data_IF_541846043735
#
_entry.id   IF_541846043735
#
_cell.length_a   1.000
_cell.length_b   1.000
_cell.length_c   1.000
_cell.angle_alpha   90.00
_cell.angle_beta   90.00
_cell.angle_gamma   90.00
#
_symmetry.space_group_name_H-M   'P 1'
#
loop_
_entity.id
_entity.type
_entity.pdbx_description
1 polymer ?
#
# COMPACT_ATOMS: atom_id res chain seq x y z
N UNK A 1 15.75 -25.78 0.43
CA UNK A 1 14.62 -25.35 0.93
C UNK A 1 13.69 -25.99 -0.17
N UNK A 2 12.33 -25.91 0.40
CA UNK A 2 10.86 -26.51 0.11
C UNK A 2 10.17 -25.03 -0.62
N UNK A 3 10.99 -23.98 -0.64
CA UNK A 3 9.96 -22.82 -0.88
C UNK A 3 10.24 -22.48 -2.26
N UNK A 4 9.17 -22.12 -3.07
CA UNK A 4 9.24 -21.43 -4.55
C UNK A 4 8.91 -19.82 -4.66
N UNK A 5 10.20 -19.62 -5.08
CA UNK A 5 10.46 -18.02 -4.98
C UNK A 5 9.70 -17.57 -6.89
N UNK A 6 8.89 -16.48 -7.34
CA UNK A 6 8.14 -16.38 -8.16
C UNK A 6 8.32 -15.09 -8.43
N UNK A 7 8.73 -14.54 -9.10
CA UNK A 7 9.45 -13.07 -9.54
C UNK A 7 8.34 -12.63 -10.97
N UNK A 8 7.19 -12.10 -10.57
CA UNK A 8 6.10 -11.96 -11.54
C UNK A 8 6.11 -10.97 -12.34
N UNK A 9 7.34 -10.41 -12.91
CA UNK A 9 7.92 -9.68 -14.02
C UNK A 9 8.25 -10.53 -14.53
N UNK A 10 8.91 -11.67 -14.58
CA UNK A 10 9.26 -12.91 -15.32
C UNK A 10 8.01 -13.83 -15.59
N UNK A 11 7.15 -13.84 -14.86
CA UNK A 11 5.68 -14.45 -14.75
C UNK A 11 4.66 -14.58 -15.52
N UNK A 12 5.56 -14.09 -17.06
CA UNK A 12 4.66 -13.55 -17.95
C UNK A 12 5.61 -14.38 -19.20
N UNK A 13 6.57 -14.63 -18.82
CA UNK A 13 7.46 -15.63 -19.69
C UNK A 13 7.61 -16.84 -20.19
N UNK A 14 7.03 -17.74 -21.22
CA UNK A 14 7.03 -18.73 -21.37
C UNK A 14 7.94 -20.16 -20.29
N UNK A 15 9.08 -19.84 -21.12
CA UNK A 15 10.35 -20.57 -20.19
C UNK A 15 10.42 -20.59 -19.18
N UNK A 16 10.05 -19.62 -18.12
CA UNK A 16 9.88 -18.99 -16.78
C UNK A 16 8.93 -19.56 -16.24
N UNK A 17 7.60 -20.00 -16.89
CA UNK A 17 6.64 -20.30 -16.39
C UNK A 17 7.04 -22.04 -16.44
N UNK A 18 7.98 -22.61 -17.51
CA UNK A 18 8.20 -23.89 -16.98
C UNK A 18 8.81 -24.37 -16.03
N UNK A 19 9.68 -23.43 -16.11
CA UNK A 19 10.66 -23.57 -14.92
C UNK A 19 10.23 -23.61 -13.97
N UNK A 20 9.02 -22.65 -13.28
CA UNK A 20 8.34 -22.49 -12.14
C UNK A 20 7.56 -23.97 -12.03
N UNK A 21 7.22 -24.64 -13.13
CA UNK A 21 6.36 -25.78 -13.19
C UNK A 21 7.03 -27.09 -13.37
N UNK A 22 7.88 -27.05 -12.79
CA UNK A 22 9.32 -28.31 -12.61
C UNK A 22 9.56 -28.22 -11.13
N UNK A 23 10.14 -29.13 -10.76
CA UNK A 23 10.36 -29.45 -9.44
C UNK A 23 11.74 -29.13 -9.30
N UNK A 24 12.45 -28.27 -8.46
CA UNK A 24 13.50 -27.94 -8.27
C UNK A 24 13.97 -27.79 -6.46
N UNK A 25 15.12 -28.38 -6.34
CA UNK A 25 15.40 -29.43 -5.31
C UNK A 25 14.34 -29.78 -4.53
N UNK A 26 14.19 -29.63 -3.37
CA UNK A 26 13.13 -29.84 -2.63
C UNK A 26 11.59 -29.66 -2.59
N UNK A 27 11.72 -28.27 -3.26
CA UNK A 27 10.37 -27.71 -3.96
C UNK A 27 9.93 -28.51 -5.15
N UNK A 28 8.54 -28.85 -4.75
CA UNK A 28 7.81 -29.03 -6.05
C UNK A 28 7.39 -27.58 -6.92
N UNK A 29 6.83 -28.38 -8.23
CA UNK A 29 5.87 -27.43 -8.81
C UNK A 29 5.23 -26.58 -8.74
N UNK A 30 5.28 -25.10 -9.12
CA UNK A 30 4.04 -24.80 -8.59
C UNK A 30 2.11 -25.28 -9.24
N UNK A 31 1.34 -25.51 -8.27
CA UNK A 31 -0.05 -25.86 -8.86
C UNK A 31 -0.46 -24.87 -10.17
N UNK A 32 -0.71 -25.81 -11.14
CA UNK A 32 -1.01 -25.47 -12.15
C UNK A 32 -1.95 -25.98 -13.43
N UNK A 33 -3.11 -25.72 -13.75
CA UNK A 33 -3.87 -26.44 -14.82
C UNK A 33 -3.27 -26.62 -16.43
N UNK A 34 -2.62 -25.43 -16.52
CA UNK A 34 -2.42 -24.63 -17.97
C UNK A 34 -1.64 -25.60 -18.81
N UNK A 35 -1.53 -25.61 -20.06
CA UNK A 35 -0.21 -26.38 -20.44
C UNK A 35 0.10 -25.37 -20.79
N UNK A 36 1.96 -26.12 -22.25
CA UNK A 36 2.73 -24.82 -22.34
C UNK A 36 1.79 -23.88 -24.01
N UNK A 37 0.94 -24.45 -24.36
CA UNK A 37 0.55 -24.50 -25.68
C UNK A 37 -0.62 -23.35 -24.78
N UNK A 38 -0.98 -22.90 -23.57
CA UNK A 38 -2.18 -21.91 -23.32
C UNK A 38 -0.91 -21.03 -23.21
N UNK A 39 -0.10 -20.71 -22.78
CA UNK A 39 0.84 -19.67 -22.27
C UNK A 39 1.98 -19.31 -22.67
N UNK A 40 2.66 -20.18 -23.92
CA UNK A 40 3.80 -20.05 -24.87
C UNK A 40 3.33 -18.14 -25.60
N UNK A 41 4.81 -18.02 -26.12
CA UNK A 41 4.96 -16.17 -26.30
C UNK A 41 3.52 -15.93 -27.52
N UNK A 42 3.24 -14.67 -27.56
CA UNK A 42 1.81 -14.62 -28.31
C UNK A 42 0.55 -15.45 -27.43
N UNK A 43 0.13 -16.00 -26.54
CA UNK A 43 -0.76 -16.53 -26.66
C UNK A 43 -0.82 -16.08 -24.91
N UNK A 44 -2.30 -15.45 -25.02
CA UNK A 44 -3.27 -14.88 -23.81
C UNK A 44 -1.77 -13.40 -22.99
N UNK A 45 -1.21 -12.99 -23.54
CA UNK A 45 -0.23 -12.27 -23.24
C UNK A 45 -1.14 -11.29 -22.79
N UNK A 46 -2.79 -11.13 -22.70
CA UNK A 46 -3.64 -9.85 -22.28
C UNK A 46 -4.89 -10.72 -22.44
N UNK A 47 -5.70 -10.37 -21.70
CA UNK A 47 -7.16 -11.34 -21.90
C UNK A 47 -8.18 -9.92 -21.34
N UNK A 48 -8.91 -9.46 -22.62
CA UNK A 48 -9.52 -8.27 -22.63
C UNK A 48 -11.30 -8.64 -21.43
N UNK A 49 -11.24 -7.51 -20.98
CA UNK A 49 -13.05 -7.53 -20.38
C UNK A 49 -14.23 -7.47 -21.07
N UNK A 50 -14.66 -8.44 -21.33
CA UNK A 50 -16.18 -8.26 -21.91
C UNK A 50 -17.21 -8.43 -21.02
N UNK A 51 -17.92 -7.66 -20.52
CA UNK A 51 -18.95 -8.16 -19.68
C UNK A 51 -20.29 -7.94 -20.42
N UNK A 52 -20.63 -6.68 -21.61
CA UNK A 52 -21.28 -6.95 -22.07
C UNK A 52 -21.23 -6.80 -24.04
N UNK A 53 -21.81 -6.72 -24.99
CA UNK A 53 -21.58 -6.19 -26.25
C UNK A 53 -23.04 -5.10 -26.44
N UNK A 54 -22.42 -4.67 -27.50
CA UNK A 54 -23.20 -3.68 -28.22
C UNK A 54 -23.94 -3.81 -29.28
N UNK A 55 -25.48 -4.84 -29.62
CA UNK A 55 -25.89 -5.03 -30.95
C UNK A 55 -26.13 -4.62 -32.12
N UNK A 56 -27.04 -4.88 -32.85
CA UNK A 56 -26.92 -3.66 -33.76
C UNK A 56 -28.10 -2.72 -33.64
N UNK A 57 -28.55 -3.09 -33.00
CA UNK A 57 -29.56 -2.12 -32.60
C UNK A 57 -29.39 -0.99 -31.64
N UNK A 58 -27.89 -1.06 -31.24
CA UNK A 58 -27.07 0.11 -30.22
C UNK A 58 -27.66 -0.22 -28.78
N UNK A 59 -28.00 -1.42 -28.88
CA UNK A 59 -28.74 -1.99 -27.11
C UNK A 59 -27.15 -2.82 -27.05
N UNK A 60 -26.74 -2.57 -25.66
CA UNK A 60 -26.03 -3.31 -24.49
C UNK A 60 -26.56 -4.38 -23.80
N UNK A 61 -25.96 -5.28 -24.40
CA UNK A 61 -26.45 -6.71 -23.62
C UNK A 61 -25.45 -7.35 -23.05
N UNK A 62 -25.36 -8.11 -21.71
CA UNK A 62 -24.43 -8.80 -21.11
C UNK A 62 -24.06 -9.86 -21.76
N UNK A 63 -23.35 -10.49 -21.61
CA UNK A 63 -22.39 -11.48 -22.27
C UNK A 63 -22.67 -13.14 -21.47
N UNK A 64 -22.77 -12.99 -19.85
CA UNK A 64 -23.50 -13.80 -18.90
C UNK A 64 -24.50 -12.69 -18.30
N UNK A 65 -25.90 -13.89 -17.40
CA UNK A 65 -26.50 -13.93 -16.75
C UNK A 65 -25.82 -13.39 -15.38
N UNK A 66 -24.84 -13.83 -15.12
CA UNK A 66 -24.41 -13.54 -14.09
C UNK A 66 -23.16 -12.36 -14.47
N UNK A 67 -22.66 -11.91 -12.86
CA UNK A 67 -21.43 -11.08 -12.86
C UNK A 67 -20.53 -11.87 -11.79
N UNK A 68 -20.69 -13.12 -11.65
CA UNK A 68 -19.43 -13.56 -10.85
C UNK A 68 -19.10 -14.93 -11.36
N UNK A 69 -18.33 -15.39 -11.80
CA UNK A 69 -17.63 -17.14 -11.75
C UNK A 69 -16.85 -17.23 -10.67
N UNK A 70 -17.33 -18.50 -10.38
CA UNK A 70 -16.14 -19.71 -9.47
C UNK A 70 -14.46 -19.56 -10.70
N UNK A 71 -14.17 -19.39 -9.46
CA UNK A 71 -12.00 -19.66 -9.89
C UNK A 71 -11.75 -20.35 -11.33
N UNK A 72 -12.27 -22.03 -10.91
CA UNK A 72 -12.35 -22.98 -11.81
C UNK A 72 -13.30 -22.62 -13.59
N UNK A 73 -14.32 -22.54 -13.48
CA UNK A 73 -15.15 -22.05 -14.60
C UNK A 73 -14.69 -20.66 -14.95
N UNK A 74 -14.20 -19.76 -13.91
CA UNK A 74 -13.31 -18.38 -14.94
C UNK A 74 -12.07 -19.21 -15.52
N UNK A 75 -10.91 -19.65 -15.19
CA UNK A 75 -9.89 -20.02 -15.74
C UNK A 75 -10.32 -21.21 -16.89
N UNK A 76 -11.32 -21.72 -16.85
CA UNK A 76 -11.76 -22.49 -17.94
C UNK A 76 -12.25 -22.17 -19.11
N UNK A 77 -13.09 -20.87 -18.87
CA UNK A 77 -13.44 -19.97 -19.67
C UNK A 77 -12.49 -19.28 -20.40
N UNK A 78 -11.48 -18.71 -19.80
CA UNK A 78 -10.50 -17.64 -20.40
C UNK A 78 -9.14 -18.38 -20.87
N UNK A 79 -9.50 -19.62 -20.90
CA UNK A 79 -8.32 -20.60 -21.38
C UNK A 79 -8.68 -21.69 -22.76
N UNK A 80 -10.13 -21.24 -22.59
CA UNK A 80 -10.55 -22.28 -23.77
C UNK A 80 -10.43 -22.32 -25.52
N UNK A 81 -10.04 -23.42 -25.91
CA UNK A 81 -10.23 -23.22 -27.19
C UNK A 81 -11.90 -23.01 -28.08
N UNK A 82 -13.04 -23.21 -26.98
CA UNK A 82 -14.26 -23.22 -27.57
C UNK A 82 -14.16 -21.61 -28.34
N UNK A 83 -15.04 -21.88 -29.50
CA UNK A 83 -15.19 -20.59 -30.34
C UNK A 83 -16.22 -19.33 -29.46
N UNK A 84 -16.77 -19.96 -28.18
CA UNK A 84 -17.77 -18.96 -27.57
C UNK A 84 -17.25 -18.02 -27.02
N UNK A 85 -15.56 -18.96 -26.01
CA UNK A 85 -14.89 -17.94 -25.70
C UNK A 85 -13.68 -17.25 -26.04
N UNK A 86 -13.87 -16.41 -27.65
CA UNK A 86 -12.75 -16.45 -28.29
C UNK A 86 -13.31 -14.79 -28.56
N UNK A 87 -12.57 -13.83 -29.08
CA UNK A 87 -12.99 -12.20 -29.56
C UNK A 87 -14.06 -12.40 -30.72
N UNK A 88 -13.52 -13.45 -31.30
CA UNK A 88 -14.40 -13.35 -32.60
C UNK A 88 -16.01 -13.67 -32.16
N UNK A 89 -16.23 -14.26 -31.08
CA UNK A 89 -17.91 -14.36 -30.85
C UNK A 89 -18.37 -12.65 -30.62
N UNK A 90 -17.53 -11.56 -29.68
CA UNK A 90 -18.43 -10.67 -29.52
C UNK A 90 -18.43 -9.87 -30.38
N UNK A 91 -17.60 -9.74 -31.53
CA UNK A 91 -17.89 -9.30 -33.04
C UNK A 91 -18.74 -9.61 -33.68
N UNK A 92 -19.07 -11.31 -34.05
CA UNK A 92 -20.51 -11.60 -34.37
C UNK A 92 -22.01 -11.21 -33.51
N UNK A 93 -21.68 -11.11 -32.89
CA UNK A 93 -22.53 -10.68 -31.72
C UNK A 93 -22.74 -9.02 -31.47
N UNK A 94 -21.81 -8.02 -32.37
CA UNK A 94 -22.07 -6.82 -32.54
C UNK A 94 -22.15 -6.66 -33.92
N UNK A 95 -22.77 -7.70 -34.71
CA UNK A 95 -22.35 -7.80 -36.50
C UNK A 95 -21.72 -7.19 -37.16
N UNK A 96 -20.18 -6.98 -36.69
CA UNK A 96 -19.25 -6.52 -37.01
C UNK A 96 -19.02 -7.69 -38.14
N UNK A 97 -18.08 -7.47 -39.33
CA UNK A 97 -17.40 -8.35 -40.27
C UNK A 97 -16.16 -8.54 -39.49
N UNK A 98 -15.85 -9.98 -39.51
CA UNK A 98 -14.78 -10.55 -38.77
C UNK A 98 -13.57 -10.68 -39.63
N UNK A 99 -13.67 -10.37 -40.96
CA UNK A 99 -12.43 -10.31 -41.83
C UNK A 99 -11.31 -8.81 -42.04
N UNK A 100 -12.20 -7.90 -41.51
CA UNK A 100 -11.52 -6.81 -40.81
C UNK A 100 -10.60 -6.52 -39.47
N UNK A 101 -11.14 -7.61 -39.01
CA UNK A 101 -9.49 -7.75 -37.93
C UNK A 101 -8.86 -8.67 -37.89
N UNK A 102 -7.41 -8.17 -37.22
CA UNK A 102 -6.38 -9.41 -36.71
C UNK A 102 -6.55 -10.13 -36.39
N UNK A 103 -6.71 -11.65 -37.10
CA UNK A 103 -6.69 -13.25 -36.80
C UNK A 103 -6.32 -13.14 -35.35
N UNK A 104 -4.94 -12.63 -35.04
CA UNK A 104 -4.57 -12.56 -33.27
C UNK A 104 -5.53 -11.96 -32.49
N UNK A 105 -6.45 -10.83 -32.92
CA UNK A 105 -7.54 -10.31 -32.33
C UNK A 105 -8.32 -11.09 -32.17
N UNK A 106 -8.89 -11.64 -33.32
CA UNK A 106 -10.39 -12.76 -33.51
C UNK A 106 -10.13 -13.70 -32.61
N UNK A 107 -8.39 -14.24 -32.93
CA UNK A 107 -8.51 -15.68 -31.58
C UNK A 107 -7.91 -15.17 -29.86
N UNK A 108 -8.40 -14.06 -29.75
CA UNK A 108 -7.96 -14.21 -28.39
C UNK A 108 -8.81 -14.69 -27.80
N UNK A 109 -9.09 -14.90 -26.20
CA UNK A 109 -9.55 -14.80 -25.39
C UNK A 109 -10.42 -13.62 -24.72
N UNK A 110 -11.53 -13.42 -23.81
CA UNK A 110 -12.12 -12.61 -23.74
C UNK A 110 -12.21 -13.24 -22.03
N UNK A 111 -12.65 -12.25 -20.67
CA UNK A 111 -13.43 -12.25 -20.15
C UNK A 111 -14.63 -12.01 -19.42
N UNK A 112 -15.50 -12.82 -19.19
CA UNK A 112 -16.62 -12.49 -19.58
C UNK A 112 -17.95 -11.46 -17.78
N UNK A 113 -16.62 -11.63 -16.78
CA UNK A 113 -17.61 -11.22 -15.31
C UNK A 113 -16.21 -10.12 -15.08
N UNK A 114 -17.28 -9.00 -13.88
CA UNK A 114 -16.23 -8.99 -13.09
C UNK A 114 -15.86 -9.44 -11.92
N UNK A 115 -16.45 -10.22 -11.32
CA UNK A 115 -16.01 -10.86 -9.67
C UNK A 115 -15.79 -12.17 -10.23
N UNK A 116 -14.98 -12.45 -9.46
CA UNK A 116 -14.39 -13.83 -9.03
C UNK A 116 -14.41 -14.61 -7.64
N UNK A 117 -15.26 -15.69 -8.13
CA UNK A 117 -14.88 -16.81 -6.30
C UNK A 117 -13.94 -17.73 -6.22
N UNK A 118 -13.95 -17.62 -5.47
CA UNK A 118 -12.81 -18.42 -4.74
C UNK A 118 -13.04 -19.29 -3.38
N UNK A 119 -13.69 -20.69 -3.78
CA UNK A 119 -13.88 -21.41 -2.16
C UNK A 119 -12.65 -21.57 -1.89
N UNK A 120 -13.21 -21.67 -0.31
CA UNK A 120 -12.11 -22.20 0.50
C UNK A 120 -12.14 -23.22 1.14
N UNK A 121 -11.19 -23.95 1.12
CA UNK A 121 -11.55 -25.27 1.94
C UNK A 121 -10.79 -25.12 3.50
N UNK A 122 -11.80 -25.19 4.39
CA UNK A 122 -11.60 -24.87 5.36
C UNK A 122 -10.88 -25.74 6.21
N UNK A 123 -10.76 -26.93 5.65
CA UNK A 123 -10.20 -28.76 6.79
C UNK A 123 -8.71 -28.16 6.15
N UNK A 124 -8.12 -28.04 4.79
CA UNK A 124 -6.63 -27.91 4.49
C UNK A 124 -5.86 -26.40 4.95
N UNK A 125 -6.97 -25.22 5.21
CA UNK A 125 -6.39 -24.22 5.79
C UNK A 125 -6.19 -24.65 7.43
N UNK A 126 -7.03 -24.88 8.20
CA UNK A 126 -6.34 -25.37 9.28
C UNK A 126 -5.32 -26.32 9.54
N UNK A 127 -4.89 -27.51 8.65
CA UNK A 127 -4.04 -28.50 8.36
C UNK A 127 -2.73 -28.04 8.11
N UNK A 128 -2.94 -27.03 6.95
CA UNK A 128 -1.52 -26.71 6.63
C UNK A 128 -1.04 -25.71 7.65
N UNK A 129 -1.66 -25.16 8.45
CA UNK A 129 -1.23 -23.96 9.56
C UNK A 129 -1.41 -22.58 8.43
N UNK A 130 -2.31 -22.18 7.38
CA UNK A 130 -2.48 -21.08 6.63
C UNK A 130 -2.88 -20.15 8.07
N UNK A 131 -3.87 -20.30 8.74
CA UNK A 131 -5.21 -19.75 10.02
C UNK A 131 -4.91 -20.58 11.02
N UNK A 132 -4.28 -19.95 12.09
CA UNK A 132 -4.12 -20.10 13.53
C UNK A 132 -5.16 -20.69 14.24
N UNK A 133 -5.55 -21.92 14.53
CA UNK A 133 -6.52 -22.19 15.32
C UNK A 133 -7.63 -21.41 15.86
N UNK A 134 -7.31 -20.67 16.70
CA UNK A 134 -7.85 -19.40 17.69
C UNK A 134 -8.66 -18.66 16.62
N UNK A 135 -7.99 -18.64 15.20
CA UNK A 135 -8.85 -17.67 14.07
C UNK A 135 -9.59 -18.47 13.29
N UNK A 136 -10.42 -19.83 13.48
CA UNK A 136 -11.26 -20.45 12.82
C UNK A 136 -12.42 -20.13 12.73
N UNK A 137 -13.06 -19.72 13.15
CA UNK A 137 -14.13 -19.03 13.54
C UNK A 137 -14.37 -17.89 12.25
N UNK A 138 -13.04 -17.13 12.13
CA UNK A 138 -13.44 -15.80 11.27
C UNK A 138 -12.50 -16.98 9.50
N UNK A 139 -12.65 -17.70 9.29
CA UNK A 139 -12.06 -18.37 7.77
C UNK A 139 -13.68 -17.92 7.00
N UNK A 140 -13.58 -17.45 6.05
CA UNK A 140 -14.68 -17.13 5.28
C UNK A 140 -15.15 -18.71 4.36
N UNK A 141 -16.25 -18.78 3.70
CA UNK A 141 -16.49 -19.96 2.96
C UNK A 141 -15.99 -19.59 1.77
N UNK A 142 -16.07 -18.54 1.24
CA UNK A 142 -15.50 -18.44 -0.03
C UNK A 142 -14.67 -16.97 -0.01
N UNK A 143 -13.85 -16.31 -0.84
CA UNK A 143 -13.36 -15.20 -1.09
C UNK A 143 -14.17 -14.71 -2.36
N UNK A 144 -14.25 -13.53 -2.63
CA UNK A 144 -15.03 -12.74 -3.78
C UNK A 144 -14.19 -11.76 -3.97
N UNK A 145 -13.38 -11.48 -5.64
CA UNK A 145 -12.14 -10.84 -5.59
C UNK A 145 -13.27 -9.99 -6.79
N UNK A 146 -12.63 -8.20 -6.74
CA UNK A 146 -12.90 -7.82 -8.24
C UNK A 146 -12.02 -7.68 -8.84
N UNK A 147 -11.62 -8.15 -10.38
CA UNK A 147 -11.15 -7.66 -11.47
C UNK A 147 -10.85 -6.20 -11.80
N UNK A 148 -10.34 -5.37 -11.49
CA UNK A 148 -10.10 -4.56 -12.07
C UNK A 148 -9.37 -3.66 -13.28
N UNK A 149 -9.91 -3.28 -13.92
CA UNK A 149 -9.62 -2.62 -15.19
C UNK A 149 -9.85 -3.31 -16.15
N UNK A 150 -9.02 -3.18 -17.94
CA UNK A 150 -10.05 -3.83 -18.65
C UNK A 150 -9.51 -4.99 -19.65
N UNK A 151 -8.01 -5.05 -18.82
CA UNK A 151 -7.78 -6.62 -19.12
C UNK A 151 -6.73 -7.30 -17.87
N UNK A 152 -6.97 -8.79 -18.02
CA UNK A 152 -6.12 -9.54 -17.52
C UNK A 152 -4.71 -9.93 -17.77
N UNK A 153 -3.36 -9.39 -17.63
CA UNK A 153 -2.32 -9.79 -17.68
C UNK A 153 -1.94 -11.24 -18.06
N UNK A 154 -0.95 -12.42 -18.61
CA UNK A 154 -0.45 -13.54 -18.47
C UNK A 154 -0.16 -13.71 -17.24
N UNK A 155 0.50 -12.94 -16.06
CA UNK A 155 1.31 -13.08 -15.19
C UNK A 155 0.12 -13.13 -14.21
N UNK A 156 -0.85 -12.16 -13.87
CA UNK A 156 -1.95 -12.38 -13.49
C UNK A 156 -2.69 -13.68 -13.03
N UNK A 157 -2.93 -13.99 -14.73
CA UNK A 157 -3.78 -14.95 -15.21
C UNK A 157 -3.22 -16.36 -14.21
N UNK A 158 -2.08 -16.35 -14.53
CA UNK A 158 -1.00 -17.60 -13.79
C UNK A 158 -0.76 -17.38 -12.29
N UNK A 159 -0.80 -16.14 -11.62
CA UNK A 159 -1.34 -16.24 -10.36
C UNK A 159 -2.48 -16.38 -9.63
N UNK A 160 -3.60 -16.58 -10.92
CA UNK A 160 -5.00 -16.62 -9.90
C UNK A 160 -4.84 -18.77 -10.38
N UNK A 161 -4.21 -18.75 -11.80
CA UNK A 161 -4.10 -20.53 -11.61
C UNK A 161 -3.45 -20.80 -10.42
N UNK A 162 -2.36 -20.69 -9.95
CA UNK A 162 -1.76 -21.15 -8.87
C UNK A 162 -2.91 -21.21 -7.92
N UNK A 163 -3.77 -20.15 -7.42
CA UNK A 163 -4.70 -20.31 -6.13
C UNK A 163 -5.45 -20.93 -6.44
N UNK A 164 -6.48 -20.84 -7.75
CA UNK A 164 -7.39 -22.28 -8.38
C UNK A 164 -6.45 -23.66 -7.89
N UNK A 165 -5.33 -24.10 -8.11
CA UNK A 165 -5.01 -25.54 -7.95
C UNK A 165 -4.40 -25.40 -6.67
N UNK A 166 -3.96 -24.89 -5.99
CA UNK A 166 -3.55 -24.91 -4.84
C UNK A 166 -4.26 -25.64 -3.48
N UNK A 167 -5.43 -26.09 -3.59
CA UNK A 167 -6.26 -26.06 -2.43
C UNK A 167 -6.17 -26.02 -0.91
N UNK A 168 -5.21 -24.81 -0.69
CA UNK A 168 -5.17 -24.27 0.33
C UNK A 168 -4.05 -25.36 0.76
N UNK A 169 -2.97 -26.58 0.13
CA UNK A 169 -2.12 -27.09 0.69
C UNK A 169 -0.47 -26.10 1.21
N UNK A 170 -0.55 -25.18 0.28
CA UNK A 170 0.72 -24.71 0.62
C UNK A 170 0.35 -22.92 1.26
N UNK A 171 1.07 -22.19 1.55
CA UNK A 171 1.03 -20.87 1.89
C UNK A 171 1.34 -19.95 0.52
N UNK A 172 0.36 -19.00 0.37
CA UNK A 172 1.13 -18.62 -0.81
C UNK A 172 1.34 -17.12 -0.20
N UNK A 173 2.64 -16.14 -0.44
CA UNK A 173 2.97 -14.96 0.26
C UNK A 173 3.19 -14.39 -0.71
N UNK A 174 3.15 -13.24 -0.52
CA UNK A 174 3.38 -11.52 -1.48
C UNK A 174 4.61 -10.77 -1.12
N UNK A 175 5.56 -10.41 -1.27
CA UNK A 175 6.65 -9.44 -0.98
C UNK A 175 5.82 -8.23 -0.99
N UNK A 176 5.69 -7.35 0.22
CA UNK A 176 5.62 -6.00 0.28
C UNK A 176 6.58 -5.16 -1.18
N UNK A 177 6.11 -4.12 -1.19
CA UNK A 177 6.97 -3.02 -2.13
C UNK A 177 5.73 -2.81 -3.17
N UNK A 178 5.00 -3.60 -3.69
CA UNK A 178 4.20 -3.08 -4.80
C UNK A 178 3.06 -2.65 -3.79
N UNK A 179 2.07 -1.95 -4.80
CA UNK A 179 0.79 -1.12 -4.43
C UNK A 179 -0.49 -1.50 -5.38
N UNK A 180 -0.33 -1.82 -6.64
CA UNK A 180 -1.10 -2.14 -7.65
C UNK A 180 -2.15 -3.08 -6.91
N UNK A 181 -3.86 -3.14 -7.34
CA UNK A 181 -4.44 -4.08 -6.23
C UNK A 181 -4.11 -5.61 -7.20
N UNK A 182 -3.90 -5.37 -8.89
CA UNK A 182 -3.58 -6.58 -9.40
C UNK A 182 -2.00 -7.17 -8.69
N UNK A 183 -1.41 -6.74 -8.58
CA UNK A 183 -0.32 -7.26 -7.52
C UNK A 183 -0.10 -8.01 -6.57
N UNK A 184 -1.12 -8.13 -5.43
CA UNK A 184 -1.98 -9.13 -4.90
C UNK A 184 -2.94 -9.70 -5.29
N UNK A 185 -3.37 -9.79 -6.93
CA UNK A 185 -4.67 -10.33 -7.59
C UNK A 185 -6.03 -10.41 -6.89
N UNK A 186 -6.04 -8.76 -6.90
CA UNK A 186 -7.33 -8.07 -6.03
C UNK A 186 -7.66 -8.55 -4.34
N UNK A 187 -6.64 -9.68 -3.76
CA UNK A 187 -6.92 -10.08 -2.78
C UNK A 187 -5.97 -9.59 -1.54
N UNK A 188 -6.20 -8.11 -1.23
CA UNK A 188 -5.54 -7.17 -0.48
C UNK A 188 -6.04 -7.11 0.84
N UNK A 189 -7.43 -7.67 0.59
CA UNK A 189 -8.58 -8.29 1.74
C UNK A 189 -8.68 -9.50 2.62
N UNK A 190 -7.48 -9.95 2.22
CA UNK A 190 -7.51 -11.23 2.88
C UNK A 190 -5.99 -11.64 3.16
N UNK A 191 -5.25 -10.70 3.47
CA UNK A 191 -3.41 -10.25 3.99
C UNK A 191 -3.43 -10.91 4.95
N UNK A 192 -2.11 -11.29 5.41
CA UNK A 192 -1.68 -11.31 7.06
C UNK A 192 -0.67 -10.94 6.54
N UNK A 193 0.51 -10.21 7.59
CA UNK A 193 1.17 -9.41 8.10
C UNK A 193 2.27 -11.03 8.55
N UNK A 194 3.26 -11.47 8.00
CA UNK A 194 4.06 -12.36 9.00
C UNK A 194 6.09 -11.68 8.16
N UNK A 195 6.48 -11.26 9.37
CA UNK A 195 7.24 -10.60 9.42
C UNK A 195 7.33 -9.36 8.18
N UNK A 196 8.03 -9.72 7.11
CA UNK A 196 8.17 -8.61 6.40
C UNK A 196 7.75 -8.98 4.53
N UNK A 197 6.57 -10.29 4.79
CA UNK A 197 5.76 -10.62 3.85
C UNK A 197 4.15 -10.52 3.92
N UNK A 198 3.27 -10.74 3.12
CA UNK A 198 1.79 -11.13 3.52
C UNK A 198 1.44 -12.01 3.01
N UNK A 199 0.94 -13.37 3.53
CA UNK A 199 0.33 -14.33 3.23
C UNK A 199 -1.15 -13.98 2.79
N UNK A 200 -1.13 -14.79 2.16
CA UNK A 200 -3.12 -15.29 1.62
C UNK A 200 -3.66 -15.70 3.03
N UNK A 201 -4.37 -15.21 3.56
CA UNK A 201 -5.52 -16.30 4.13
C UNK A 201 -6.96 -15.82 4.12
N UNK A 202 -7.42 -17.14 4.29
CA UNK A 202 -9.08 -16.52 4.15
C UNK A 202 -10.18 -15.93 5.37
N UNK A 203 -9.32 -15.01 5.84
CA UNK A 203 -9.96 -14.07 6.84
C UNK A 203 -9.91 -12.35 6.04
N UNK A 204 -11.79 -12.33 6.23
CA UNK A 204 -11.47 -11.08 5.71
C UNK A 204 -11.08 -9.68 6.87
N UNK A 205 -9.95 -9.03 6.31
CA UNK A 205 -9.47 -7.65 6.97
C UNK A 205 -9.36 -6.52 5.88
N UNK A 206 -10.51 -5.59 5.87
CA UNK A 206 -10.76 -4.64 4.83
C UNK A 206 -9.17 -3.46 5.03
N UNK A 207 -8.85 -3.50 3.90
CA UNK A 207 -7.42 -2.28 3.66
C UNK A 207 -8.33 -1.30 4.70
N UNK A 208 -7.82 -0.29 5.35
CA UNK A 208 -7.89 0.86 5.10
C UNK A 208 -7.75 2.50 4.46
N UNK A 209 -8.81 2.86 4.06
CA UNK A 209 -8.33 3.58 2.74
C UNK A 209 -7.51 4.77 3.39
N UNK A 210 -7.69 5.29 4.34
CA UNK A 210 -7.51 6.12 5.36
C UNK A 210 -5.63 5.87 5.00
N UNK A 211 -5.28 4.34 5.40
CA UNK A 211 -4.01 4.02 5.29
C UNK A 211 -3.86 2.69 4.50
N UNK A 212 -3.65 2.93 3.00
CA UNK A 212 -3.63 1.96 2.22
C UNK A 212 -2.45 1.16 2.41
N UNK A 213 -1.38 1.94 3.15
CA UNK A 213 -0.12 1.07 3.09
C UNK A 213 -0.17 -0.19 4.22
N UNK A 214 -1.00 0.05 4.82
CA UNK A 214 -1.13 -1.11 6.27
C UNK A 214 -2.61 -2.16 5.76
N UNK A 215 -1.81 -3.22 4.40
CA UNK A 215 -2.05 -4.23 4.15
C UNK A 215 -1.98 -5.24 5.38
N UNK A 216 -3.56 -6.33 5.07
CA UNK A 216 -3.70 -6.99 6.16
C UNK A 216 -3.94 -7.19 7.87
N UNK A 217 -4.33 -8.31 8.10
CA UNK A 217 -4.50 -8.42 9.44
C UNK A 217 -2.42 -8.69 9.98
N UNK A 218 -2.28 -8.60 11.49
CA UNK A 218 -1.73 -9.06 11.93
C UNK A 218 -1.94 -10.20 13.02
N UNK A 219 -1.22 -11.15 13.14
CA UNK A 219 -1.50 -12.54 14.14
C UNK A 219 -0.05 -12.40 15.29
N UNK A 220 -0.09 -11.72 16.16
CA UNK A 220 0.91 -10.96 17.13
C UNK A 220 1.46 -12.41 17.70
N UNK A 221 1.21 -13.22 18.13
CA UNK A 221 1.59 -14.37 18.67
C UNK A 221 2.87 -14.75 17.48
N UNK A 222 2.66 -14.75 15.83
CA UNK A 222 3.05 -15.61 15.08
C UNK A 222 4.32 -14.04 14.68
N UNK A 223 3.83 -13.15 14.29
CA UNK A 223 4.44 -11.81 13.86
C UNK A 223 5.86 -11.16 15.11
N UNK A 224 5.31 -11.87 16.57
CA UNK A 224 6.54 -11.62 17.70
C UNK A 224 7.32 -12.68 17.31
N UNK A 225 6.90 -14.18 17.44
CA UNK A 225 8.05 -14.81 17.06
C UNK A 225 8.97 -14.84 16.09
N UNK A 226 8.66 -14.52 14.83
CA UNK A 226 9.21 -14.06 13.43
C UNK A 226 10.00 -12.85 14.27
N UNK A 227 9.63 -12.05 14.66
CA UNK A 227 10.61 -10.47 14.98
C UNK A 227 12.08 -10.78 15.60
N UNK A 228 11.20 -11.65 16.90
CA UNK A 228 12.36 -12.04 17.74
C UNK A 228 13.45 -12.51 17.40
N UNK A 229 13.27 -13.77 16.45
CA UNK A 229 13.93 -14.42 15.29
C UNK A 229 15.55 -13.47 14.34
N UNK A 230 15.07 -12.36 14.19
CA UNK A 230 15.21 -11.74 13.06
C UNK A 230 16.57 -11.27 13.71
N UNK A 231 17.72 -11.62 12.59
CA UNK A 231 19.42 -11.08 12.57
C UNK A 231 19.52 -9.48 11.98
N UNK A 232 19.34 -8.66 12.73
CA UNK A 232 19.55 -7.56 13.07
C UNK A 232 21.14 -6.59 12.38
N UNK A 233 22.19 -7.56 12.13
CA UNK A 233 23.47 -7.88 11.93
C UNK A 233 23.92 -6.56 12.70
N UNK A 234 24.64 -5.60 12.08
CA UNK A 234 25.04 -4.13 12.44
C UNK A 234 24.33 -3.24 12.43
N UNK A 235 22.95 -3.35 12.41
CA UNK A 235 22.46 -2.22 12.05
C UNK A 235 22.33 -0.68 13.15
N UNK A 236 23.00 -1.54 14.35
CA UNK A 236 23.12 -0.51 15.91
C UNK A 236 24.41 0.04 15.47
N UNK A 237 25.33 0.02 14.95
CA UNK A 237 26.67 0.04 14.90
C UNK A 237 27.04 1.60 14.84
N UNK A 238 27.45 1.76 15.52
CA UNK A 238 28.00 3.64 14.95
C UNK A 238 28.88 4.25 14.71
N UNK A 239 29.78 2.71 13.97
CA UNK A 239 30.93 3.05 12.89
C UNK A 239 30.12 2.74 11.53
N UNK A 240 29.13 2.18 11.48
CA UNK A 240 28.68 2.23 10.28
C UNK A 240 28.28 3.21 9.78
N UNK A 241 28.53 3.78 8.46
CA UNK A 241 27.68 4.39 7.55
C UNK A 241 26.52 4.09 7.29
N UNK A 242 25.40 4.44 7.63
CA UNK A 242 23.53 4.36 7.23
C UNK A 242 23.94 4.60 6.02
N UNK A 243 23.84 4.41 4.69
CA UNK A 243 23.16 4.66 3.36
C UNK A 243 22.21 5.07 2.69
N UNK A 244 21.71 6.09 1.95
CA UNK A 244 20.22 6.01 1.90
C UNK A 244 19.35 4.55 1.85
N UNK A 245 19.53 3.54 1.07
CA UNK A 245 19.17 2.73 1.28
C UNK A 245 18.94 1.95 2.47
N UNK A 246 19.74 1.83 3.13
CA UNK A 246 19.45 1.28 4.14
C UNK A 246 18.57 2.28 5.29
N UNK A 247 18.40 3.62 4.94
CA UNK A 247 17.62 4.31 5.59
C UNK A 247 16.45 4.17 5.05
N UNK A 248 16.22 4.00 3.92
CA UNK A 248 14.91 3.87 2.87
C UNK A 248 14.19 2.63 3.46
N UNK A 249 15.15 1.47 3.39
CA UNK A 249 14.70 0.14 4.17
C UNK A 249 14.26 0.35 5.20
N UNK A 250 14.57 0.55 6.15
CA UNK A 250 13.73 0.93 7.40
C UNK A 250 12.26 1.45 7.45
N UNK A 251 12.32 2.09 6.59
CA UNK A 251 10.61 2.41 6.44
C UNK A 251 9.47 1.23 6.93
N UNK A 252 9.92 0.11 6.23
CA UNK A 252 8.77 -1.01 5.95
C UNK A 252 9.55 -1.57 7.57
N UNK A 253 10.72 -1.69 8.15
CA UNK A 253 10.62 -2.26 9.24
C UNK A 253 9.95 -1.47 10.52
N UNK A 254 10.07 0.04 10.66
CA UNK A 254 9.41 0.36 11.48
C UNK A 254 7.91 0.41 11.50
N UNK A 255 7.77 0.34 10.06
CA UNK A 255 5.85 0.33 10.06
C UNK A 255 5.36 -1.01 10.15
N UNK A 256 6.10 -2.04 10.34
CA UNK A 256 5.50 -3.59 10.63
C UNK A 256 6.00 -3.87 11.98
N UNK A 257 6.79 -2.73 12.15
CA UNK A 257 7.16 -3.18 14.31
C UNK A 257 5.81 -2.37 14.65
N UNK A 258 5.68 -1.41 14.54
CA UNK A 258 4.65 -0.38 14.79
C UNK A 258 3.07 -1.20 14.71
N UNK A 259 3.03 -1.52 13.52
CA UNK A 259 2.06 -2.22 13.83
C UNK A 259 1.01 -3.54 14.44
N UNK A 260 2.95 -4.35 14.70
CA UNK A 260 2.71 -5.13 15.78
C UNK A 260 2.40 -4.96 17.20
N UNK A 261 2.97 -3.75 17.79
CA UNK A 261 2.87 -2.81 18.84
C UNK A 261 1.51 -2.41 19.16
N UNK A 262 0.87 -2.12 18.07
CA UNK A 262 -0.01 -1.64 18.29
C UNK A 262 -1.38 -2.83 18.49
N UNK A 263 -0.70 -3.83 17.73
CA UNK A 263 -1.41 -5.27 17.81
C UNK A 263 -1.87 -5.58 19.33
N UNK A 264 -0.57 -5.26 19.86
CA UNK A 264 -0.26 -5.93 21.19
C UNK A 264 -0.89 -4.94 22.49
N UNK A 265 -1.10 -3.68 21.92
CA UNK A 265 -1.45 -2.87 23.03
C UNK A 265 -3.04 -3.16 22.61
N UNK A 266 -3.82 -3.43 21.54
CA UNK A 266 -5.02 -3.68 21.69
C UNK A 266 -5.65 -4.83 21.94
N UNK A 267 -4.68 -5.65 22.45
CA UNK A 267 -4.61 -7.07 22.71
C UNK A 267 -4.74 -6.94 24.42
N UNK A 268 -4.42 -6.10 25.01
CA UNK A 268 -4.17 -5.66 26.17
C UNK A 268 -2.76 -6.24 26.67
N UNK A 269 -1.56 -6.28 25.79
CA UNK A 269 -0.32 -7.37 26.36
C UNK A 269 0.50 -6.21 25.71
N UNK A 270 0.71 -5.15 27.50
CA UNK A 270 1.50 -3.85 27.09
C UNK A 270 3.22 -4.64 27.43
N UNK A 271 3.20 -5.53 27.60
CA UNK A 271 4.76 -5.94 28.07
C UNK A 271 5.58 -6.01 26.87
N UNK A 272 4.34 -7.25 25.73
CA UNK A 272 5.18 -7.05 24.72
C UNK A 272 5.17 -6.21 23.75
N UNK A 273 3.86 -5.31 23.40
CA UNK A 273 4.31 -4.32 23.27
C UNK A 273 5.44 -3.12 23.29
N UNK A 274 5.68 -2.74 24.60
CA UNK A 274 6.88 -2.35 25.22
C UNK A 274 8.63 -3.30 24.41
N UNK A 275 8.31 -4.28 24.40
CA UNK A 275 9.23 -5.34 23.82
C UNK A 275 9.47 -4.76 22.47
N UNK A 276 8.62 -5.61 21.78
CA UNK A 276 8.58 -4.83 20.48
C UNK A 276 9.30 -3.41 20.25
N UNK A 277 8.52 -2.58 21.05
CA UNK A 277 9.07 -1.08 20.45
C UNK A 277 10.65 -0.88 21.17
N UNK A 278 10.85 -1.68 22.21
CA UNK A 278 12.21 -1.72 22.23
C UNK A 278 13.44 -2.00 20.98
N UNK A 279 12.63 -3.08 20.43
CA UNK A 279 13.39 -3.93 19.52
C UNK A 279 13.73 -2.47 18.34
N UNK A 280 12.64 -2.10 17.75
CA UNK A 280 12.67 -0.95 17.18
C UNK A 280 13.85 -0.20 17.23
N UNK A 281 13.65 0.50 18.60
CA UNK A 281 14.74 1.48 18.96
C UNK A 281 15.80 0.84 18.91
N UNK A 282 16.34 -0.25 19.64
CA UNK A 282 17.76 -0.84 19.80
C UNK A 282 18.45 -0.71 18.72
N UNK A 283 18.18 -1.68 17.51
CA UNK A 283 18.13 -1.83 16.28
C UNK A 283 18.13 -0.68 14.95
N UNK A 284 17.46 0.22 14.98
CA UNK A 284 17.29 1.63 14.27
C UNK A 284 17.40 2.68 15.37
N UNK A 285 18.36 3.15 15.74
CA UNK A 285 18.68 4.17 16.71
C UNK A 285 17.77 5.51 15.94
N UNK A 286 17.70 6.24 16.26
CA UNK A 286 16.75 7.78 15.63
C UNK A 286 18.11 8.86 15.04
N UNK A 287 19.72 8.36 15.53
CA UNK A 287 20.66 8.99 14.82
C UNK A 287 20.83 9.02 13.61
N UNK A 288 20.69 7.82 12.98
CA UNK A 288 21.09 7.22 12.19
C UNK A 288 19.96 7.06 10.55
N UNK A 289 19.07 6.69 11.19
CA UNK A 289 17.85 5.90 9.64
C UNK A 289 17.04 7.47 9.54
N UNK A 290 17.00 8.70 9.69
CA UNK A 290 16.18 9.65 9.68
C UNK A 290 14.58 9.26 9.73
N UNK A 291 13.35 9.62 8.89
CA UNK A 291 12.21 9.42 8.28
C UNK A 291 11.78 9.28 9.92
N UNK A 292 11.90 9.95 10.59
CA UNK A 292 11.59 10.39 12.08
C UNK A 292 10.23 10.53 12.45
N UNK A 293 8.86 10.79 10.93
CA UNK A 293 7.86 10.39 11.00
C UNK A 293 7.13 9.53 11.38
N UNK A 294 7.97 8.21 11.56
CA UNK A 294 7.60 6.95 11.53
C UNK A 294 7.90 6.58 12.80
N UNK A 295 8.40 7.10 13.73
CA UNK A 295 8.90 7.71 15.31
C UNK A 295 7.57 7.39 16.21
N UNK A 296 6.52 8.55 15.67
CA UNK A 296 5.70 9.31 16.27
C UNK A 296 4.78 7.76 17.24
N UNK A 297 4.57 6.89 16.21
CA UNK A 297 3.59 5.40 17.22
C UNK A 297 4.91 5.07 17.93
N UNK A 298 5.96 4.89 18.04
CA UNK A 298 6.57 4.65 19.17
C UNK A 298 6.71 5.75 20.51
N UNK A 299 6.44 6.69 20.47
CA UNK A 299 6.09 7.58 21.48
C UNK A 299 4.92 7.59 21.99
N UNK A 300 3.60 7.47 21.13
CA UNK A 300 2.03 6.94 21.84
C UNK A 300 2.35 5.30 22.73
N UNK A 301 3.08 4.48 21.74
CA UNK A 301 3.15 3.40 22.31
C UNK A 301 3.74 3.19 23.79
N UNK A 302 4.65 4.32 24.00
CA UNK A 302 5.24 4.22 25.26
C UNK A 302 5.01 4.80 26.06
N UNK A 303 3.90 5.46 26.12
CA UNK A 303 3.11 6.63 27.10
C UNK A 303 1.79 5.03 27.48
N UNK A 304 1.39 4.38 26.03
CA UNK A 304 0.24 3.74 26.33
C UNK A 304 0.65 1.89 27.19
N UNK A 305 1.46 1.66 26.88
CA UNK A 305 2.61 1.01 27.83
C UNK A 305 2.66 1.30 29.44
N UNK A 306 2.80 2.82 29.68
CA UNK A 306 2.98 3.52 30.78
C UNK A 306 4.41 3.18 31.16
N UNK A 307 5.08 3.34 29.89
CA UNK A 307 7.05 3.55 29.60
C UNK A 307 7.10 5.01 29.88
N UNK A 308 6.63 5.67 30.88
CA UNK A 308 6.37 7.49 30.18
C UNK A 308 8.03 8.17 30.24
N UNK A 309 9.13 7.33 30.72
CA UNK A 309 10.14 7.76 30.96
C UNK A 309 11.04 7.89 29.38
N UNK A 310 10.77 6.51 28.66
CA UNK A 310 11.10 6.40 27.66
C UNK A 310 10.08 6.89 26.46
N UNK A 311 8.83 7.40 26.70
CA UNK A 311 8.17 7.80 25.82
C UNK A 311 9.03 9.49 25.84
N UNK A 312 9.23 9.86 26.61
CA UNK A 312 9.78 11.33 27.03
C UNK A 312 11.02 11.55 26.52
N UNK A 313 12.38 10.68 26.53
CA UNK A 313 13.28 10.59 25.74
C UNK A 313 13.37 10.05 24.81
N UNK A 314 12.49 9.18 23.92
CA UNK A 314 12.39 9.12 22.16
C UNK A 314 11.62 10.54 21.90
N UNK A 315 10.95 11.48 22.55
CA UNK A 315 10.38 12.54 21.89
C UNK A 315 11.36 13.43 22.27
N UNK A 316 12.26 13.62 23.27
CA UNK A 316 13.34 14.68 23.06
C UNK A 316 14.40 14.40 21.79
N UNK A 317 14.44 12.88 21.26
CA UNK A 317 15.89 12.97 20.68
C UNK A 317 14.94 13.45 19.34
N UNK A 318 13.65 12.99 18.90
CA UNK A 318 12.86 13.01 17.62
C UNK A 318 13.07 14.64 17.56
N UNK A 319 12.43 15.52 18.59
CA UNK A 319 12.55 17.17 18.64
C UNK A 319 13.28 18.12 18.21
N UNK A 320 14.57 16.95 18.89
CA UNK A 320 15.87 17.49 18.68
C UNK A 320 16.19 17.56 17.12
N UNK A 321 16.19 16.55 16.25
CA UNK A 321 16.10 16.62 14.92
C UNK A 321 15.32 17.50 14.18
N UNK A 322 14.21 17.74 14.57
CA UNK A 322 12.96 18.85 13.67
C UNK A 322 13.86 20.24 14.27
N UNK A 323 14.24 20.66 15.90
CA UNK A 323 14.73 21.46 16.06
C UNK A 323 16.26 21.95 15.25
N UNK A 324 17.09 21.15 15.49
CA UNK A 324 18.32 20.94 14.46
C UNK A 324 17.42 21.56 13.10
N UNK A 325 16.59 21.05 12.32
CA UNK A 325 16.86 21.35 11.21
C UNK A 325 15.91 22.37 10.60
N UNK A 326 14.90 22.86 11.75
CA UNK A 326 14.54 24.33 11.84
C UNK A 326 15.42 25.30 11.83
N UNK A 327 16.55 25.64 13.47
CA UNK A 327 17.54 26.05 13.48
C UNK A 327 18.08 26.39 12.20
N UNK A 328 18.46 25.12 11.46
CA UNK A 328 19.39 25.32 10.29
C UNK A 328 18.67 26.48 9.22
N UNK A 329 17.24 26.08 8.76
CA UNK A 329 16.33 26.84 7.82
C UNK A 329 16.51 28.15 8.42
N UNK A 330 16.51 28.43 9.39
CA UNK A 330 16.11 29.77 10.28
C UNK A 330 17.45 30.47 9.42
N UNK A 331 18.69 30.25 9.81
CA UNK A 331 20.03 30.59 9.56
C UNK A 331 20.33 30.89 8.29
N UNK A 332 19.18 30.22 7.05
CA UNK A 332 19.49 30.46 5.74
C UNK A 332 19.12 32.00 5.13
N UNK A 333 19.08 32.73 4.27
CA UNK A 333 18.58 33.71 3.54
C UNK A 333 17.01 33.39 2.89
N UNK A 334 16.67 34.85 3.16
CA UNK A 334 14.76 34.63 2.59
C UNK A 334 14.38 33.99 1.36
N UNK A 335 15.29 34.15 1.00
CA UNK A 335 15.50 33.60 -0.81
C UNK A 335 15.18 31.76 -0.43
N UNK A 336 16.36 30.90 -0.21
CA UNK A 336 16.73 30.01 0.65
C UNK A 336 15.12 29.34 1.24
N UNK A 337 14.71 30.44 2.38
CA UNK A 337 13.88 29.89 3.24
C UNK A 337 12.39 29.81 2.58
N UNK A 338 12.53 30.71 1.50
CA UNK A 338 11.19 30.67 0.49
C UNK A 338 11.07 29.51 -0.58
N UNK A 339 12.39 29.25 -1.12
CA UNK A 339 12.27 27.73 -1.43
C UNK A 339 12.30 26.91 -1.06
N UNK A 340 12.36 26.83 0.02
CA UNK A 340 12.44 25.67 1.28
C UNK A 340 11.19 25.81 1.92
N UNK A 341 10.26 26.37 1.89
CA UNK A 341 9.44 26.38 2.56
C UNK A 341 7.90 24.36 3.16
N UNK A 342 7.91 24.33 1.69
CA UNK A 342 7.37 23.04 1.69
C UNK A 342 8.54 22.14 3.25
N UNK A 343 9.46 22.13 3.23
CA UNK A 343 10.49 21.04 3.65
C UNK A 343 9.94 22.12 5.44
N UNK A 344 10.56 23.29 5.48
CA UNK A 344 10.08 24.00 6.52
C UNK A 344 8.47 23.35 7.67
N UNK A 345 7.84 23.59 6.37
CA UNK A 345 6.26 23.25 7.29
C UNK A 345 5.95 22.37 7.46
N UNK A 346 6.72 21.18 6.45
CA UNK A 346 6.55 19.83 6.98
C UNK A 346 7.35 19.54 8.40
N UNK A 347 8.36 19.80 8.14
CA UNK A 347 9.11 19.62 9.84
C UNK A 347 8.18 20.85 11.01
N UNK A 348 7.85 21.36 10.85
CA UNK A 348 6.97 22.18 11.76
C UNK A 348 5.88 21.26 12.07
N UNK A 349 4.91 21.01 11.12
CA UNK A 349 3.84 19.51 11.10
C UNK A 349 4.33 18.69 11.88
N UNK A 350 5.25 18.18 11.88
CA UNK A 350 5.83 16.50 12.48
C UNK A 350 6.13 17.60 13.63
N UNK A 351 7.17 18.24 14.05
CA UNK A 351 7.54 18.53 15.28
C UNK A 351 5.98 18.86 16.61
N UNK A 352 4.91 19.52 15.46
CA UNK A 352 3.51 19.84 16.08
C UNK A 352 3.06 17.87 16.79
N UNK A 353 3.22 17.18 15.28
CA UNK A 353 2.67 15.98 15.90
C UNK A 353 2.94 14.70 17.09
N UNK A 354 4.14 15.19 17.10
CA UNK A 354 5.31 14.27 18.41
C UNK A 354 4.43 15.04 19.69
N UNK A 355 4.46 16.56 19.60
CA UNK A 355 4.42 17.49 20.82
C UNK A 355 2.89 16.88 20.92
N UNK A 356 1.73 17.05 19.84
CA UNK A 356 0.40 16.60 20.66
C UNK A 356 0.11 15.50 20.79
N UNK A 357 0.93 14.21 21.01
CA UNK A 357 1.08 12.99 21.66
C UNK A 357 1.50 13.58 23.17
N UNK A 358 2.80 13.79 23.52
CA UNK A 358 3.11 14.33 24.75
C UNK A 358 1.83 15.13 25.78
N UNK A 359 1.00 16.15 24.46
CA UNK A 359 -0.34 16.87 25.16
C UNK A 359 -1.15 15.58 25.71
N UNK A 360 -1.25 15.17 25.14
CA UNK A 360 -2.49 14.57 25.07
C UNK A 360 -2.55 13.13 26.30
N UNK A 361 -0.85 12.87 26.45
CA UNK A 361 -0.20 11.40 27.31
C UNK A 361 0.09 12.51 28.95
N UNK A 362 0.87 13.13 28.71
CA UNK A 362 1.63 13.68 29.56
C UNK A 362 1.67 15.39 30.23
N UNK A 363 -0.01 15.73 30.31
CA UNK A 363 0.02 16.98 30.83
C UNK A 363 0.46 17.51 32.09
N UNK A 364 0.97 19.11 32.33
CA UNK A 364 1.93 19.36 33.05
C UNK A 364 3.14 19.89 32.41
N UNK A 365 3.85 20.06 33.72
CA UNK A 365 5.31 20.84 33.51
C UNK A 365 5.68 20.34 32.14
N UNK A 366 5.90 19.02 31.73
CA UNK A 366 7.20 18.47 30.57
C UNK A 366 6.35 18.98 29.30
N UNK A 367 5.01 18.94 29.18
CA UNK A 367 4.14 19.31 27.97
C UNK A 367 4.04 20.80 27.90
N UNK A 368 3.80 21.68 28.75
CA UNK A 368 4.04 23.40 28.86
C UNK A 368 5.41 23.95 28.55
N UNK A 369 6.36 23.09 29.00
CA UNK A 369 7.85 23.24 28.71
C UNK A 369 8.17 22.91 27.38
N UNK A 370 7.80 21.80 26.73
CA UNK A 370 7.81 21.46 25.55
C UNK A 370 7.10 22.00 24.77
N UNK A 371 6.08 22.64 24.95
CA UNK A 371 5.26 23.61 23.74
C UNK A 371 5.47 24.73 23.91
N UNK A 372 6.41 26.05 24.91
CA UNK A 372 6.61 26.93 24.92
C UNK A 372 8.17 27.26 23.55
N UNK A 373 9.12 25.21 23.86
CA UNK A 373 9.89 25.23 23.57
C UNK A 373 9.58 25.62 21.36
N UNK A 374 8.28 24.41 21.17
CA UNK A 374 8.44 24.49 19.70
C UNK A 374 7.22 26.07 19.53
N UNK A 375 7.19 26.72 20.45
CA UNK A 375 6.69 27.96 19.90
C UNK A 375 7.54 29.13 19.79
N UNK A 376 8.76 28.99 20.70
CA UNK A 376 10.23 29.97 20.29
C UNK A 376 10.49 29.57 18.98
N UNK A 377 10.48 28.19 18.19
CA UNK A 377 11.06 27.48 17.13
C UNK A 377 9.77 28.34 15.91
N UNK A 378 8.86 28.26 16.38
CA UNK A 378 7.92 28.82 15.43
C UNK A 378 8.33 30.44 14.88
N UNK A 379 8.83 31.33 16.37
CA UNK A 379 9.36 32.69 16.16
C UNK A 379 10.11 32.65 15.24
N UNK A 380 11.15 31.59 15.01
CA UNK A 380 12.25 32.13 13.90
C UNK A 380 11.74 32.30 12.49
N UNK A 381 10.37 32.12 11.99
CA UNK A 381 10.15 31.92 10.92
C UNK A 381 8.85 33.32 10.90
N UNK A 382 8.73 34.24 9.50
CA UNK A 382 8.23 35.12 9.53
C UNK A 382 6.90 34.82 8.86
N UNK A 383 6.02 33.45 8.80
CA UNK A 383 5.25 33.39 8.19
C UNK A 383 4.04 34.05 7.78
N UNK A 384 4.26 35.59 7.43
CA UNK A 384 3.30 36.41 6.96
C UNK A 384 2.95 37.22 8.32
N UNK A 385 3.41 37.15 9.38
CA UNK A 385 3.40 38.93 10.31
C UNK A 385 3.76 39.73 9.31
N UNK A 386 2.56 39.89 8.25
CA UNK A 386 1.96 41.15 7.37
C UNK A 386 3.18 42.10 8.35
N UNK A 387 4.43 42.41 7.70
CA UNK A 387 5.09 43.96 7.94
C UNK A 387 4.04 44.86 7.90
N UNK A 388 3.29 45.15 8.66
CA UNK A 388 1.95 46.32 8.49
C UNK A 388 3.22 47.54 7.54
N UNK A 389 2.66 47.47 6.30
CA UNK A 389 3.32 48.46 5.40
C UNK A 389 3.35 49.77 6.51
N UNK A 390 4.21 50.90 6.33
CA UNK A 390 4.47 52.30 6.92
C UNK A 390 3.35 52.49 6.21
N UNK A 391 2.50 53.32 6.65
CA UNK A 391 1.27 53.93 5.92
C UNK A 391 1.95 55.35 5.13
N UNK A 392 2.09 54.87 4.23
CA UNK A 392 3.10 55.76 3.30
C UNK A 392 1.83 57.04 3.63
N UNK A 393 2.04 58.27 4.33
CA UNK A 393 1.17 59.77 4.23
C UNK A 393 0.69 59.67 2.11
N UNK A 394 -0.05 59.52 2.02
CA UNK A 394 -0.55 59.94 0.81
C UNK A 394 0.09 61.22 0.21
N UNK A 395 0.74 61.60 -0.91
CA UNK A 395 1.29 62.55 -1.44
C UNK A 395 -0.08 63.32 -2.06
N UNK A 396 -0.28 64.31 -1.78
CA UNK A 396 -1.23 65.47 -2.50
C UNK A 396 -1.57 65.12 -4.05
N UNK A 397 -2.98 64.96 -4.17
CA UNK A 397 -3.31 64.19 -5.64
C UNK A 397 -3.24 65.72 -6.28
N UNK A 398 -2.21 65.50 -7.12
CA UNK A 398 -2.91 66.99 -8.56
C UNK A 398 -4.08 66.60 -9.18
N UNK A 399 -4.81 67.27 -9.35
CA UNK A 399 -6.21 67.70 -9.43
C UNK A 399 -6.07 67.75 -10.91
N UNK A 400 -5.54 67.94 -11.50
CA UNK A 400 -5.28 68.23 -12.76
C UNK A 400 -5.15 67.14 -14.21
N UNK A 401 -5.51 66.37 -14.01
CA UNK A 401 -5.40 65.11 -15.28
C UNK A 401 -7.09 64.52 -15.24
N UNK A 402 -8.08 64.79 -15.30
CA UNK A 402 -8.70 64.28 -16.09
C UNK A 402 -8.85 63.78 -17.45
N UNK A 403 -8.99 62.89 -18.23
CA UNK A 403 -10.33 62.62 -19.42
C UNK A 403 -11.30 61.35 -19.05
N UNK A 404 -11.96 61.52 -19.08
CA UNK A 404 -12.84 60.80 -19.73
C UNK A 404 -13.58 59.57 -20.26
N UNK A 405 -14.04 58.53 -19.69
CA UNK A 405 -15.40 58.06 -20.37
C UNK A 405 -14.98 56.95 -20.69
N UNK A 406 -15.68 55.64 -20.45
CA UNK A 406 -17.14 54.99 -21.00
C UNK A 406 -16.84 53.63 -20.17
N UNK A 407 -17.81 53.20 -19.13
CA UNK A 407 -18.28 51.86 -18.87
C UNK A 407 -19.21 51.21 -19.27
N UNK A 408 -18.90 50.36 -20.57
CA UNK A 408 -20.06 49.51 -21.05
C UNK A 408 -20.08 48.34 -19.83
N UNK A 409 -21.48 48.23 -19.21
CA UNK A 409 -21.84 47.40 -18.41
C UNK A 409 -22.46 46.35 -19.85
N UNK A 410 -22.86 44.88 -19.45
CA UNK A 410 -22.89 43.86 -20.19
C UNK A 410 -23.41 42.92 -18.62
N UNK A 411 -24.28 42.23 -18.44
CA UNK A 411 -24.20 41.19 -17.02
C UNK A 411 -24.59 39.56 -17.21
N UNK A 412 -24.58 39.21 -16.24
CA UNK A 412 -24.74 37.78 -15.79
C UNK A 412 -26.01 37.20 -16.60
N UNK A 413 -26.05 36.34 -16.98
CA UNK A 413 -27.52 35.26 -16.96
C UNK A 413 -27.32 33.72 -16.43
N UNK A 414 -28.09 33.65 -15.60
CA UNK A 414 -28.50 32.15 -15.25
C UNK A 414 -28.66 31.40 -16.22
N UNK A 415 -28.16 30.02 -16.60
CA UNK A 415 -29.14 28.41 -15.91
C UNK A 415 -28.43 27.55 -15.87
#
# INVERSE_FOLDING_TARGET
>A
TDVRIVNTSLFQTDWYIDQMKRKAYDSDPIPSQLTHDQYRYGTRDYIMKRTYYVGQDGKARKIMDTDTLDIKSFLNFVTSDDPRTKFKRILELQGEDVDYYPSQLTNSNYFPVEYVKIPVNKENVLKYGIVAPKDADKIVSDMVIKIKGSALYKNRLLMLDIVANNDWKRPIYFSGGAFGDEDYIWMKDYLQLDGMCYKLVPIKTPVDRANPFDMGRVDSDLMYNIVKKWDWGNSSDPNLYHDPETRKNSITYRGNLARLVEQFINEEEPKKAEEIADIAMDNMPVDYYNYYTLLEPYISAYYEVGAKDKARELFKQVSKKYQENLTYYADQDEITQYQKADDILTDIQRYKAILDVVNQYDKGDFADKESESFSNYLDLFDFGKSKKEPVEEALPIDEDILPTTDSVIVPVQNE
#
